data_IF_775697868765
#
_entry.id   IF_775697868765
#
_cell.length_a   1.000
_cell.length_b   1.000
_cell.length_c   1.000
_cell.angle_alpha   90.00
_cell.angle_beta   90.00
_cell.angle_gamma   90.00
#
_symmetry.space_group_name_H-M   'P 1'
#
loop_
_entity.id
_entity.type
_entity.pdbx_description
1 polymer ?
#
# COMPACT_ATOMS: atom_id res chain seq x y z
N UNK A 1 -12.59 25.34 25.94
CA UNK A 1 -11.68 26.10 25.10
C UNK A 1 -12.86 25.98 23.83
N UNK A 2 -14.07 27.28 23.06
CA UNK A 2 -14.95 27.23 22.18
C UNK A 2 -13.49 27.38 21.22
N UNK A 3 -13.06 26.12 20.29
CA UNK A 3 -12.36 26.62 18.94
C UNK A 3 -13.48 27.60 17.73
N UNK A 4 -12.67 28.32 17.55
CA UNK A 4 -14.15 29.21 16.54
C UNK A 4 -14.04 28.46 15.21
N UNK A 5 -15.18 28.56 14.28
CA UNK A 5 -15.64 27.49 13.75
C UNK A 5 -14.95 28.02 12.35
N UNK A 6 -13.91 27.16 11.20
CA UNK A 6 -13.48 27.08 10.11
C UNK A 6 -14.02 28.43 9.29
N UNK A 7 -13.26 29.16 8.63
CA UNK A 7 -13.84 30.18 7.61
C UNK A 7 -14.21 29.03 6.47
N UNK A 8 -15.15 29.95 5.44
CA UNK A 8 -15.80 29.44 4.41
C UNK A 8 -14.90 28.74 3.37
N UNK A 9 -13.74 29.89 3.12
CA UNK A 9 -12.28 29.34 2.41
C UNK A 9 -11.99 28.35 2.39
N UNK A 10 -11.66 27.88 4.14
CA UNK A 10 -10.54 26.54 4.76
C UNK A 10 -11.59 25.74 4.64
N UNK A 11 -13.34 25.39 4.28
CA UNK A 11 -14.26 24.33 4.54
C UNK A 11 -14.02 24.21 2.90
N UNK A 12 -13.69 24.84 2.21
CA UNK A 12 -13.94 24.56 0.71
C UNK A 12 -12.61 24.22 -0.04
N UNK A 13 -11.53 24.67 0.75
CA UNK A 13 -10.43 24.44 0.58
C UNK A 13 -10.03 22.92 1.07
N UNK A 14 -10.89 22.55 2.29
CA UNK A 14 -10.71 21.29 2.72
C UNK A 14 -11.34 20.35 1.73
N UNK A 15 -12.80 20.79 1.39
CA UNK A 15 -13.46 19.87 0.81
C UNK A 15 -12.53 19.42 -0.54
N UNK A 16 -12.19 20.14 -1.26
CA UNK A 16 -11.49 20.13 -2.48
C UNK A 16 -10.00 19.05 -2.35
N UNK A 17 -9.61 19.15 -1.24
CA UNK A 17 -8.28 18.55 -0.93
C UNK A 17 -8.58 17.07 -0.75
N UNK A 18 -10.13 16.84 0.04
CA UNK A 18 -10.68 15.42 -0.07
C UNK A 18 -10.81 14.55 -0.84
N UNK A 19 -11.42 15.72 -2.36
CA UNK A 19 -12.31 14.89 -3.33
C UNK A 19 -11.12 14.99 -4.20
N UNK A 20 -9.60 15.66 -4.36
CA UNK A 20 -8.08 15.20 -4.99
C UNK A 20 -7.63 14.23 -4.18
N UNK A 21 -7.76 13.75 -3.67
CA UNK A 21 -6.86 12.26 -2.62
C UNK A 21 -7.97 11.15 -2.95
N UNK A 22 -9.70 11.54 -3.05
CA UNK A 22 -10.46 10.26 -3.81
C UNK A 22 -10.22 10.09 -4.77
N UNK A 23 -10.15 11.05 -5.65
CA UNK A 23 -9.64 10.95 -7.46
C UNK A 23 -8.40 10.23 -7.55
N UNK A 24 -7.38 10.28 -6.72
CA UNK A 24 -5.91 10.23 -6.92
C UNK A 24 -6.30 8.72 -6.59
N UNK A 25 -6.92 8.19 -5.74
CA UNK A 25 -6.44 6.72 -4.98
C UNK A 25 -7.85 5.74 -6.04
N UNK A 26 -8.37 6.32 -6.63
CA UNK A 26 -9.92 5.98 -7.75
C UNK A 26 -8.95 5.34 -9.45
N UNK A 27 -8.11 6.70 -9.43
CA UNK A 27 -7.12 6.32 -10.69
C UNK A 27 -5.82 5.12 -10.00
N UNK A 28 -5.54 5.31 -8.96
CA UNK A 28 -4.61 4.55 -8.77
C UNK A 28 -5.07 2.99 -8.69
N UNK A 29 -6.41 3.01 -7.72
CA UNK A 29 -7.23 1.06 -7.69
C UNK A 29 -7.02 0.73 -9.42
N UNK A 30 -7.41 1.87 -10.35
CA UNK A 30 -7.63 1.26 -11.73
C UNK A 30 -6.68 0.55 -12.04
N UNK A 31 -5.30 0.83 -11.83
CA UNK A 31 -4.02 0.27 -12.15
C UNK A 31 -3.72 -1.09 -11.47
N UNK A 32 -4.45 -1.33 -10.50
CA UNK A 32 -3.52 -2.23 -9.60
C UNK A 32 -4.11 -3.57 -10.73
N UNK A 33 -3.34 -4.99 -10.82
CA UNK A 33 -3.76 -6.24 -11.45
C UNK A 33 -4.72 -7.06 -10.91
N UNK A 34 -5.22 -6.89 -9.88
CA UNK A 34 -6.96 -6.69 -9.05
C UNK A 34 -6.92 -6.64 -8.48
N UNK A 35 -8.41 -5.47 -8.05
CA UNK A 35 -8.66 -4.59 -6.96
C UNK A 35 -9.65 -5.04 -6.17
N UNK A 36 -9.90 -6.00 -4.79
CA UNK A 36 -11.54 -6.62 -4.28
C UNK A 36 -12.53 -5.80 -4.42
N UNK A 37 -13.62 -5.78 -3.80
CA UNK A 37 -14.67 -4.81 -3.37
C UNK A 37 -14.26 -4.01 -2.01
N UNK A 38 -14.90 -2.69 -0.86
CA UNK A 38 -14.78 -2.47 0.08
C UNK A 38 -13.35 -2.70 0.08
N UNK A 39 -11.95 -1.95 -0.72
CA UNK A 39 -10.64 -1.75 -0.19
C UNK A 39 -10.63 -0.05 0.08
N UNK A 40 -10.07 0.24 1.48
CA UNK A 40 -9.76 1.65 1.83
C UNK A 40 -8.45 1.66 1.63
N UNK A 41 -7.68 2.66 0.84
CA UNK A 41 -6.57 3.37 0.54
C UNK A 41 -6.84 4.99 1.57
N UNK A 42 -5.73 5.10 2.31
CA UNK A 42 -5.87 6.38 3.45
C UNK A 42 -4.54 6.92 2.54
N UNK A 43 -4.58 8.43 1.85
CA UNK A 43 -3.31 9.15 1.01
C UNK A 43 -2.90 9.41 2.22
N UNK A 44 -1.30 9.77 2.29
CA UNK A 44 -0.82 9.60 0.82
C UNK A 44 -0.30 7.87 0.88
N UNK A 45 -0.13 7.53 0.06
CA UNK A 45 0.76 6.41 -0.43
C UNK A 45 1.69 6.01 -1.60
N UNK A 46 2.80 5.18 -1.68
CA UNK A 46 3.45 5.27 -2.80
C UNK A 46 2.99 3.67 -3.27
N UNK A 47 2.71 3.58 -4.41
CA UNK A 47 3.12 2.22 -5.02
C UNK A 47 3.40 2.17 -6.59
N UNK A 48 4.56 1.80 -6.37
CA UNK A 48 5.30 1.31 -7.47
C UNK A 48 4.80 -0.01 -8.56
N UNK A 49 4.76 -0.23 -9.69
CA UNK A 49 4.17 -1.68 -10.24
C UNK A 49 3.02 -1.61 -9.59
N UNK A 50 1.95 -0.71 -9.96
CA UNK A 50 0.53 -0.59 -9.62
C UNK A 50 0.12 -2.18 -10.55
N UNK A 51 0.56 -2.03 -11.49
CA UNK A 51 -0.29 -3.15 -12.43
C UNK A 51 0.26 -4.64 -11.87
N UNK A 52 1.23 -5.18 -11.23
CA UNK A 52 1.39 -5.99 -10.11
C UNK A 52 0.88 -6.83 -9.39
N UNK A 53 0.23 -5.56 -8.60
CA UNK A 53 -0.83 -5.41 -6.49
C UNK A 53 -1.70 -5.69 -7.47
N UNK A 54 -1.68 -7.25 -6.54
CA UNK A 54 -3.62 -7.56 -6.15
C UNK A 54 -3.89 -7.65 -5.01
N UNK A 55 -5.06 -6.90 -4.84
CA UNK A 55 -5.58 -6.80 -3.29
C UNK A 55 -6.68 -7.22 -3.29
N UNK A 56 -7.45 -7.98 -2.18
CA UNK A 56 -8.35 -8.77 -1.92
C UNK A 56 -10.09 -7.86 -1.63
N UNK A 57 -10.61 -8.37 -1.34
CA UNK A 57 -11.80 -7.78 -0.31
C UNK A 57 -11.32 -7.31 1.25
N UNK A 58 -12.21 -5.49 1.22
CA UNK A 58 -12.06 -5.36 2.58
C UNK A 58 -11.12 -5.30 3.46
N UNK A 59 -9.67 -5.03 2.18
CA UNK A 59 -8.26 -4.76 2.78
C UNK A 59 -8.23 -3.44 3.14
N UNK A 60 -7.82 -2.80 3.87
CA UNK A 60 -7.56 -1.38 4.84
C UNK A 60 -6.07 -0.97 4.46
N UNK A 61 -5.44 -0.78 3.43
CA UNK A 61 -3.94 0.20 3.08
C UNK A 61 -4.04 1.92 3.79
N UNK A 62 -3.31 1.90 4.91
CA UNK A 62 -2.94 3.27 5.94
C UNK A 62 -2.42 3.64 5.05
N UNK A 63 -2.45 5.44 5.54
CA UNK A 63 -1.56 6.14 5.21
C UNK A 63 -0.02 6.02 5.16
N UNK A 64 0.97 6.74 4.68
CA UNK A 64 2.44 6.25 4.25
C UNK A 64 2.73 4.98 3.58
N UNK A 65 2.23 4.15 3.65
CA UNK A 65 2.43 2.97 3.34
C UNK A 65 3.23 3.28 1.92
N UNK A 66 4.46 2.06 1.18
CA UNK A 66 5.13 1.91 0.18
C UNK A 66 4.99 0.91 -0.03
N UNK A 67 4.62 0.55 -0.79
CA UNK A 67 4.83 -0.78 -1.60
C UNK A 67 5.43 -0.58 -3.48
N UNK A 68 6.64 -1.47 -3.14
CA UNK A 68 7.01 -1.87 -4.88
C UNK A 68 6.52 -3.21 -5.07
N UNK A 69 5.61 -3.38 -6.05
CA UNK A 69 4.91 -4.40 -6.10
C UNK A 69 5.58 -5.16 -7.58
N UNK A 70 6.96 -4.47 -8.29
CA UNK A 70 7.06 -4.81 -9.72
C UNK A 70 7.31 -6.79 -9.69
N UNK A 71 8.07 -7.24 -8.83
CA UNK A 71 8.03 -8.76 -8.91
C UNK A 71 6.69 -9.38 -8.43
N UNK A 72 5.69 -8.59 -8.55
CA UNK A 72 4.32 -8.98 -7.95
C UNK A 72 4.04 -8.98 -6.21
N UNK A 73 2.93 -8.83 -6.12
CA UNK A 73 2.59 -8.52 -4.46
C UNK A 73 0.88 -8.99 -4.82
N UNK A 74 0.94 -9.43 -3.43
CA UNK A 74 -1.18 -9.78 -3.43
C UNK A 74 -0.74 -9.80 -1.82
N UNK A 75 -2.04 -9.04 -1.39
CA UNK A 75 -2.95 -9.14 -0.14
C UNK A 75 -4.16 -9.56 0.06
N UNK A 76 -4.57 -10.45 0.42
CA UNK A 76 -5.12 -11.44 1.03
C UNK A 76 -6.89 -10.43 1.65
N UNK A 77 -7.88 -11.24 1.45
CA UNK A 77 -9.36 -10.44 1.90
C UNK A 77 -8.97 -10.14 3.69
N UNK A 78 -9.47 -8.98 4.23
CA UNK A 78 -9.51 -8.70 5.30
C UNK A 78 -8.61 -8.05 5.97
N UNK A 79 -7.28 -7.95 5.33
CA UNK A 79 -6.09 -7.48 5.81
C UNK A 79 -5.80 -5.99 5.87
N UNK A 80 -5.03 -5.80 7.18
CA UNK A 80 -4.98 -4.44 7.53
C UNK A 80 -3.33 -4.09 7.21
N UNK A 81 -2.93 -3.09 6.65
CA UNK A 81 -2.13 -2.87 6.11
C UNK A 81 -1.27 -1.16 6.98
N UNK A 82 -1.03 -1.25 8.03
CA UNK A 82 -0.59 -0.21 8.72
C UNK A 82 -0.14 0.89 8.53
N UNK A 83 0.39 1.90 9.09
CA UNK A 83 0.78 3.17 8.70
C UNK A 83 2.61 3.17 8.27
N UNK A 84 3.01 3.42 7.64
CA UNK A 84 4.92 3.52 7.59
C UNK A 84 5.36 2.09 7.28
N UNK A 85 4.42 1.18 6.79
CA UNK A 85 4.63 -0.26 6.17
C UNK A 85 5.14 0.02 5.24
N UNK A 86 6.70 -0.97 4.79
CA UNK A 86 7.55 -0.98 3.60
C UNK A 86 7.11 -2.37 3.36
N UNK A 87 6.38 -3.02 1.89
CA UNK A 87 6.32 -3.86 1.12
C UNK A 87 7.47 -3.57 -0.49
N UNK A 88 8.35 -4.48 -0.15
CA UNK A 88 9.31 -4.61 -1.58
C UNK A 88 9.44 -5.69 -2.46
N UNK A 89 9.00 -6.38 -3.46
CA UNK A 89 9.16 -7.05 -4.11
C UNK A 89 10.13 -7.21 -4.80
N UNK A 90 11.13 -6.43 -4.61
CA UNK A 90 12.15 -6.68 -5.33
C UNK A 90 13.59 -5.97 -4.30
N UNK A 91 14.87 -6.78 -5.10
CA UNK A 91 16.26 -6.44 -4.27
C UNK A 91 17.19 -6.17 -5.46
N UNK A 92 18.63 -6.55 -4.75
CA UNK A 92 19.65 -6.22 -5.36
C UNK A 92 20.66 -7.73 -4.97
N UNK A 93 20.99 -8.34 -6.24
CA UNK A 93 22.03 -9.57 -6.12
C UNK A 93 23.42 -8.92 -4.87
N UNK A 94 23.84 -10.02 -4.21
CA UNK A 94 24.93 -9.35 -3.25
C UNK A 94 25.96 -10.44 -3.75
N UNK A 95 26.23 -11.09 -5.22
CA UNK A 95 27.22 -11.55 -5.43
C UNK A 95 27.53 -10.54 -6.97
N UNK A 96 28.18 -10.05 -6.64
CA UNK A 96 29.35 -9.68 -8.18
C UNK A 96 28.28 -8.59 -8.33
N UNK A 97 29.46 -7.09 -9.19
CA UNK A 97 29.02 -6.10 -9.21
C UNK A 97 28.47 -5.06 -8.37
N UNK A 98 28.02 -3.47 -8.92
CA UNK A 98 27.47 -2.60 -8.38
C UNK A 98 25.74 -3.03 -8.21
N UNK A 99 25.27 -2.47 -7.13
CA UNK A 99 23.95 -2.82 -6.72
C UNK A 99 22.69 -2.61 -7.28
N UNK A 100 23.26 -1.56 -8.12
CA UNK A 100 22.38 -0.65 -9.13
C UNK A 100 21.97 -1.63 -10.40
N UNK A 101 23.21 -2.33 -10.53
CA UNK A 101 23.41 -2.79 -11.90
C UNK A 101 22.38 -4.24 -11.90
N UNK A 102 21.77 -4.86 -10.32
CA UNK A 102 21.58 -5.91 -10.57
C UNK A 102 20.11 -5.99 -9.68
N UNK A 103 19.21 -5.75 -10.63
CA UNK A 103 17.59 -6.03 -9.51
C UNK A 103 17.26 -7.59 -9.74
N UNK A 104 16.57 -8.13 -8.39
CA UNK A 104 15.99 -9.28 -8.32
C UNK A 104 14.49 -9.22 -7.85
N UNK A 105 13.91 -9.65 -8.64
CA UNK A 105 12.17 -10.00 -8.49
C UNK A 105 11.42 -10.72 -7.65
N UNK A 106 10.98 -10.84 -6.72
CA UNK A 106 10.58 -12.22 -6.01
C UNK A 106 9.26 -11.68 -5.11
N UNK A 107 8.30 -12.84 -5.70
CA UNK A 107 6.80 -12.18 -5.72
C UNK A 107 6.61 -12.11 -3.83
N UNK A 108 5.71 -11.26 -3.67
CA UNK A 108 5.42 -11.05 -2.16
C UNK A 108 3.92 -11.83 -1.82
N UNK A 109 3.65 -12.70 -0.88
CA UNK A 109 2.65 -13.28 -0.57
C UNK A 109 1.38 -13.02 0.66
N UNK A 110 0.79 -12.19 0.79
CA UNK A 110 0.08 -11.77 2.33
C UNK A 110 -1.61 -12.46 2.26
N UNK A 111 -1.38 -13.61 3.19
CA UNK A 111 -2.60 -14.31 3.32
C UNK A 111 -3.98 -13.61 3.85
N UNK A 112 -5.09 -13.78 4.61
CA UNK A 112 -6.60 -13.53 4.46
C UNK A 112 -6.25 -13.10 5.83
N UNK A 113 -7.30 -12.08 6.25
CA UNK A 113 -7.02 -11.59 7.30
C UNK A 113 -6.18 -11.36 8.18
N UNK A 114 -5.10 -10.81 7.60
CA UNK A 114 -3.19 -10.65 8.12
C UNK A 114 -3.29 -9.32 8.53
N UNK A 115 -2.84 -8.92 9.84
CA UNK A 115 -2.41 -7.46 10.40
C UNK A 115 -0.93 -7.09 10.25
N UNK A 116 -0.67 -6.18 9.34
CA UNK A 116 1.11 -6.00 9.27
C UNK A 116 1.04 -4.76 10.08
N UNK A 117 1.43 -4.08 11.26
CA UNK A 117 2.07 -3.31 12.43
C UNK A 117 2.45 -2.03 11.76
N UNK A 118 2.86 -1.20 12.35
CA UNK A 118 3.45 0.12 11.99
C UNK A 118 5.07 -0.45 11.93
N UNK A 119 5.41 0.55 10.93
CA UNK A 119 6.70 0.15 10.40
C UNK A 119 7.50 -0.66 10.22
N UNK A 120 6.84 -1.94 10.27
CA UNK A 120 6.60 -3.64 9.54
C UNK A 120 7.72 -3.31 8.08
N UNK A 121 8.49 -4.22 7.96
CA UNK A 121 9.32 -4.02 6.36
C UNK A 121 8.92 -5.77 5.84
N UNK A 122 8.15 -5.55 4.98
CA UNK A 122 8.35 -7.27 3.98
C UNK A 122 9.19 -7.12 3.29
N UNK A 123 10.26 -8.09 2.81
CA UNK A 123 11.21 -8.21 2.18
C UNK A 123 10.57 -9.27 1.03
N UNK A 124 11.24 -9.19 -0.38
CA UNK A 124 10.97 -10.03 -1.48
C UNK A 124 11.22 -11.26 -0.97
N UNK A 125 10.55 -12.06 -1.44
CA UNK A 125 9.77 -13.72 -1.47
C UNK A 125 9.13 -13.78 0.02
N UNK A 126 8.96 -13.08 0.43
CA UNK A 126 8.36 -13.51 1.76
C UNK A 126 6.77 -14.09 1.56
N UNK A 127 6.38 -15.03 2.09
CA UNK A 127 4.85 -15.74 2.74
C UNK A 127 4.46 -15.55 3.98
N UNK A 128 3.22 -14.48 4.01
CA UNK A 128 2.81 -14.82 5.31
C UNK A 128 1.49 -15.49 4.69
N UNK A 129 1.20 -16.06 5.98
CA UNK A 129 -0.23 -16.98 6.07
C UNK A 129 -1.59 -15.91 6.66
N UNK A 130 -2.71 -16.64 6.44
CA UNK A 130 -3.71 -16.51 6.88
C UNK A 130 -3.37 -16.03 8.46
N UNK A 131 -4.43 -14.87 9.00
CA UNK A 131 -4.36 -15.00 10.27
C UNK A 131 -3.14 -14.47 10.95
N UNK A 132 -2.07 -14.02 10.29
CA UNK A 132 -0.72 -13.44 10.82
C UNK A 132 -0.62 -12.51 11.56
N UNK A 133 -0.02 -12.19 12.59
CA UNK A 133 0.29 -10.77 13.16
C UNK A 133 2.00 -10.55 13.08
N UNK A 134 2.30 -9.45 12.28
CA UNK A 134 3.80 -9.08 11.69
C UNK A 134 3.78 -7.63 12.64
#
# INVERSE_FOLDING_TARGET
MNRPAPSLSLRLFHRLDVWIQRKRIELLRRRFAGCGRDVSIQWPVVINGADHLQVGDRVSINAFVHIWAQGGVRIGDDSLIASHVAITSLTHSLTGGKYSESCLHLPIEIGRNVWVGTHAVILPGVKIGDNAVV
#
